data_IF_882968295314
#
_entry.id   IF_882968295314
#
_cell.length_a   1.000
_cell.length_b   1.000
_cell.length_c   1.000
_cell.angle_alpha   90.00
_cell.angle_beta   90.00
_cell.angle_gamma   90.00
#
_symmetry.space_group_name_H-M   'P 1'
#
loop_
_entity.id
_entity.type
_entity.pdbx_description
1 polymer ?
#
# COMPACT_ATOMS: atom_id res chain seq x y z
N UNK A 1 21.34 29.79 -1.35
CA UNK A 1 20.67 28.98 -1.02
C UNK A 1 19.37 28.95 -1.70
N UNK A 2 18.83 28.54 -2.52
CA UNK A 2 17.46 28.65 -2.47
C UNK A 2 16.56 27.72 -1.99
N UNK A 3 15.26 27.72 -1.36
CA UNK A 3 14.87 26.59 -0.71
C UNK A 3 13.73 25.73 -1.07
N UNK A 4 13.63 25.71 -2.30
CA UNK A 4 12.83 24.57 -2.71
C UNK A 4 11.79 23.91 -1.78
N UNK A 5 10.28 24.73 -1.71
CA UNK A 5 9.13 24.28 -1.14
C UNK A 5 8.34 23.58 -1.72
N UNK A 6 8.50 22.48 -1.05
CA UNK A 6 7.57 20.90 -1.28
C UNK A 6 6.41 21.43 -1.57
N UNK A 7 5.32 21.72 -2.76
CA UNK A 7 3.90 21.82 -2.84
C UNK A 7 3.23 20.74 -2.26
N UNK A 8 2.73 21.03 -1.04
CA UNK A 8 1.37 19.64 -1.03
C UNK A 8 0.06 20.45 -1.64
N UNK A 9 -0.57 19.75 -2.69
CA UNK A 9 -1.85 20.11 -3.14
C UNK A 9 -2.74 18.58 -2.45
N UNK A 10 -3.65 19.42 -0.95
CA UNK A 10 -4.81 18.52 -0.98
C UNK A 10 -5.70 18.59 -1.68
N UNK A 11 -5.94 17.95 -2.61
CA UNK A 11 -7.02 18.28 -3.47
C UNK A 11 -8.34 17.13 -2.96
N UNK A 12 -8.96 18.09 -2.75
CA UNK A 12 -10.74 17.20 -2.01
C UNK A 12 -11.19 16.83 -3.20
N UNK A 13 -11.03 15.84 -4.05
CA UNK A 13 -12.20 15.61 -5.17
C UNK A 13 -13.29 14.69 -4.45
N UNK A 14 -14.61 15.21 -4.79
CA UNK A 14 -15.17 14.70 -3.97
C UNK A 14 -16.60 14.21 -4.43
N UNK A 15 -15.59 12.80 -5.41
CA UNK A 15 -16.87 11.84 -6.21
C UNK A 15 -16.25 10.55 -5.46
N UNK A 16 -15.51 10.55 -4.78
CA UNK A 16 -15.43 9.56 -3.14
C UNK A 16 -14.07 9.91 -2.56
N UNK A 17 -14.77 9.55 -1.23
CA UNK A 17 -13.78 10.53 -0.15
C UNK A 17 -12.88 10.04 0.56
N UNK A 18 -11.83 9.85 -0.88
CA UNK A 18 -10.14 9.79 -0.54
C UNK A 18 -9.50 10.84 -0.43
N UNK A 19 -8.93 11.01 0.93
CA UNK A 19 -7.81 12.73 0.43
C UNK A 19 -6.59 12.40 -0.15
N UNK A 20 -6.77 12.48 -0.98
CA UNK A 20 -5.51 12.47 -2.24
C UNK A 20 -4.44 13.53 -2.04
N UNK A 21 -3.42 13.02 -0.95
CA UNK A 21 -2.55 13.60 -0.87
C UNK A 21 -1.35 13.92 -2.05
N UNK A 22 -1.44 14.13 -3.33
CA UNK A 22 -0.34 14.09 -4.29
C UNK A 22 1.23 15.18 -3.72
N UNK A 23 1.98 14.27 -3.32
CA UNK A 23 2.98 14.67 -3.08
C UNK A 23 3.76 14.75 -4.65
N UNK A 24 4.10 15.90 -5.49
CA UNK A 24 5.06 15.78 -6.71
C UNK A 24 6.36 16.48 -6.04
N UNK A 25 7.01 15.09 -6.43
CA UNK A 25 8.70 15.84 -6.20
C UNK A 25 9.07 16.38 -7.50
N UNK A 26 9.42 17.36 -7.29
CA UNK A 26 9.95 17.88 -8.57
C UNK A 26 11.75 17.01 -8.95
N UNK A 27 11.70 17.03 -9.64
CA UNK A 27 12.85 15.93 -10.49
C UNK A 27 14.23 16.75 -10.02
N UNK A 28 14.78 16.56 -9.33
CA UNK A 28 16.43 16.93 -9.37
C UNK A 28 16.75 16.22 -10.21
N UNK A 29 17.05 15.95 -11.13
CA UNK A 29 18.43 14.93 -12.41
C UNK A 29 19.58 15.28 -11.62
N UNK A 30 19.51 14.63 -10.05
CA UNK A 30 20.69 14.15 -9.61
C UNK A 30 21.87 13.50 -10.70
N UNK A 31 22.52 13.98 -11.39
CA UNK A 31 23.12 13.36 -11.92
C UNK A 31 24.24 12.56 -10.87
N UNK A 32 23.74 11.30 -11.00
CA UNK A 32 24.92 10.26 -10.15
C UNK A 32 25.71 10.34 -10.53
N UNK A 33 26.94 10.27 -10.04
CA UNK A 33 28.38 9.65 -10.62
C UNK A 33 28.78 8.07 -11.53
N UNK A 34 29.66 8.23 -12.47
CA UNK A 34 29.35 6.80 -12.89
C UNK A 34 30.14 5.77 -11.92
N UNK A 35 29.56 5.15 -11.41
CA UNK A 35 30.01 3.81 -10.98
C UNK A 35 29.32 3.10 -10.58
N UNK A 36 29.20 2.12 -11.40
CA UNK A 36 28.42 1.09 -11.41
C UNK A 36 26.87 0.97 -12.07
N UNK A 37 26.52 0.08 -13.03
CA UNK A 37 25.41 0.41 -13.97
C UNK A 37 24.26 -0.34 -12.74
N UNK A 38 24.06 0.41 -12.09
CA UNK A 38 22.30 0.24 -10.86
C UNK A 38 21.63 0.04 -11.50
N UNK A 39 20.82 -1.18 -11.98
CA UNK A 39 19.71 -1.29 -12.63
C UNK A 39 18.41 -0.46 -12.14
N UNK A 40 18.21 0.25 -12.87
CA UNK A 40 17.05 1.44 -12.29
C UNK A 40 15.63 0.86 -12.75
N UNK A 41 14.54 0.00 -12.41
CA UNK A 41 13.14 -0.04 -12.60
C UNK A 41 12.56 1.22 -12.61
N UNK A 42 11.79 1.69 -13.28
CA UNK A 42 10.67 2.55 -13.12
C UNK A 42 9.23 2.25 -12.92
N UNK A 43 8.75 2.53 -11.54
CA UNK A 43 7.43 1.66 -10.92
C UNK A 43 6.45 2.98 -11.03
N UNK A 44 5.68 2.26 -11.41
CA UNK A 44 4.09 3.20 -11.41
C UNK A 44 3.11 2.27 -10.89
N UNK A 45 2.50 3.17 -9.58
CA UNK A 45 1.50 2.49 -9.21
C UNK A 45 1.81 1.37 -8.02
N UNK A 46 2.80 1.58 -7.17
CA UNK A 46 2.84 0.27 -6.33
C UNK A 46 2.22 0.65 -4.74
N UNK A 47 1.22 -0.32 -4.36
CA UNK A 47 0.19 -0.36 -3.65
C UNK A 47 0.86 -0.98 -2.85
N UNK A 48 0.76 -0.22 -1.20
CA UNK A 48 1.06 -1.16 -0.06
C UNK A 48 0.73 -0.58 1.31
N UNK A 49 1.31 -1.02 2.62
CA UNK A 49 1.00 -0.47 4.05
C UNK A 49 2.43 0.44 3.99
N UNK A 50 2.04 1.68 4.53
CA UNK A 50 3.41 2.36 4.68
C UNK A 50 3.58 1.84 6.33
N UNK A 51 4.99 2.05 6.83
CA UNK A 51 5.31 1.49 7.88
C UNK A 51 6.39 3.20 8.74
N UNK A 52 6.29 3.87 9.52
CA UNK A 52 7.70 4.70 10.08
C UNK A 52 7.06 4.88 11.38
N UNK A 53 7.72 5.29 11.97
CA UNK A 53 9.88 4.90 11.71
C UNK A 53 9.95 3.82 11.72
N UNK A 54 10.61 3.49 10.66
CA UNK A 54 11.71 2.11 11.10
C UNK A 54 12.97 2.28 11.27
N UNK A 55 13.61 1.66 11.98
CA UNK A 55 14.70 1.59 12.96
C UNK A 55 15.65 0.55 12.83
N UNK A 56 16.55 0.31 11.69
CA UNK A 56 17.47 -0.80 11.79
C UNK A 56 18.69 -0.93 12.31
N UNK A 57 19.45 -1.69 13.11
CA UNK A 57 20.54 -1.70 13.46
C UNK A 57 21.83 -1.03 12.46
N UNK A 58 22.58 -0.51 12.71
CA UNK A 58 23.60 0.48 11.98
C UNK A 58 23.15 1.49 11.19
N UNK A 59 21.91 2.25 11.33
CA UNK A 59 21.19 3.09 11.15
C UNK A 59 20.64 2.82 9.27
N UNK A 60 21.24 1.90 9.14
CA UNK A 60 20.86 1.52 7.32
C UNK A 60 19.68 1.73 6.47
N UNK A 61 18.40 2.02 7.36
CA UNK A 61 17.13 2.09 6.80
C UNK A 61 17.39 3.58 6.60
N UNK A 62 16.43 3.69 5.26
CA UNK A 62 15.91 5.39 5.18
C UNK A 62 14.64 5.74 6.63
N UNK A 63 14.45 5.07 7.60
CA UNK A 63 13.61 5.45 8.28
C UNK A 63 12.13 4.58 7.57
N UNK A 64 11.81 4.89 6.37
CA UNK A 64 10.54 4.49 5.64
C UNK A 64 10.46 3.17 4.90
N UNK A 65 9.24 2.34 5.56
CA UNK A 65 9.04 1.12 4.80
C UNK A 65 7.81 0.65 4.20
N UNK A 66 7.41 0.46 2.89
CA UNK A 66 6.56 0.00 1.91
C UNK A 66 6.69 -1.53 1.88
N UNK A 67 5.06 -1.77 2.78
CA UNK A 67 4.70 -3.39 2.95
C UNK A 67 3.92 -3.76 1.69
N UNK A 68 3.88 -4.69 0.98
CA UNK A 68 3.69 -4.86 0.17
C UNK A 68 3.37 -6.46 0.07
N UNK A 69 2.68 -7.22 -1.28
CA UNK A 69 2.00 -8.65 -1.29
C UNK A 69 3.73 -9.08 -1.72
N UNK A 70 4.08 -8.42 -3.08
CA UNK A 70 6.08 -8.69 -3.40
C UNK A 70 7.06 -8.57 -1.92
N UNK A 71 6.62 -8.21 -0.93
CA UNK A 71 7.54 -7.78 0.15
C UNK A 71 7.83 -6.50 0.37
N UNK A 72 8.66 -6.00 1.16
CA UNK A 72 9.38 -4.90 1.66
C UNK A 72 10.41 -3.87 0.99
N UNK A 73 9.64 -2.61 0.42
CA UNK A 73 10.50 -1.59 0.26
C UNK A 73 10.56 -0.30 0.73
N UNK A 74 12.16 -0.31 0.98
CA UNK A 74 12.77 1.13 1.36
C UNK A 74 12.27 2.62 1.10
N UNK A 75 11.69 3.51 1.70
CA UNK A 75 10.92 5.02 0.48
C UNK A 75 12.39 5.55 0.78
N UNK A 76 12.85 6.05 -0.65
CA UNK A 76 13.62 7.24 -0.27
C UNK A 76 13.11 8.15 -0.98
N UNK A 77 13.06 9.27 -0.23
CA UNK A 77 12.90 11.13 -1.34
C UNK A 77 14.54 11.51 -1.54
N UNK A 78 14.36 12.25 -2.61
CA UNK A 78 15.36 12.67 -3.01
C UNK A 78 16.01 13.84 -1.80
N UNK A 79 16.76 14.44 -2.57
CA UNK A 79 17.33 15.66 -1.68
C UNK A 79 16.38 16.52 -0.84
N UNK A 80 15.27 16.06 -1.30
CA UNK A 80 14.00 16.95 -0.36
C UNK A 80 13.67 16.74 0.79
N UNK A 81 13.35 17.49 2.09
CA UNK A 81 12.95 17.58 3.34
C UNK A 81 11.91 16.58 3.58
N UNK A 82 11.83 15.54 3.93
CA UNK A 82 10.97 14.47 4.34
C UNK A 82 9.87 15.06 5.45
N UNK A 83 8.54 15.85 4.88
CA UNK A 83 7.84 15.85 6.68
C UNK A 83 7.27 14.63 7.02
N UNK A 84 7.89 14.55 8.58
CA UNK A 84 7.98 13.39 9.19
C UNK A 84 6.62 13.28 9.49
N UNK A 85 5.70 14.23 10.04
CA UNK A 85 4.39 14.21 10.48
C UNK A 85 3.15 13.80 9.80
N UNK A 86 3.97 13.86 8.49
CA UNK A 86 2.88 13.65 7.44
C UNK A 86 3.11 11.90 7.05
N UNK A 87 3.90 11.00 7.72
CA UNK A 87 4.39 9.81 7.02
C UNK A 87 4.20 9.62 8.53
N UNK A 88 4.32 10.09 9.91
CA UNK A 88 3.57 9.19 11.41
C UNK A 88 1.67 9.47 10.85
N UNK A 89 1.39 10.28 10.29
CA UNK A 89 0.17 10.25 10.05
C UNK A 89 -0.34 9.16 9.31
N UNK A 90 0.52 8.37 8.02
CA UNK A 90 0.21 7.22 7.14
C UNK A 90 0.75 6.50 7.82
N UNK A 91 1.35 6.50 9.09
CA UNK A 91 2.30 4.86 9.35
C UNK A 91 0.70 4.02 9.36
N UNK A 92 0.85 2.56 8.79
CA UNK A 92 0.02 1.80 8.87
C UNK A 92 -1.37 1.91 7.99
N UNK A 93 -1.36 3.28 7.31
CA UNK A 93 -2.40 3.51 5.86
C UNK A 93 -1.72 2.65 4.72
N UNK A 94 -3.09 2.31 4.09
CA UNK A 94 -2.23 2.45 2.21
C UNK A 94 -2.24 2.87 1.79
N UNK A 95 -0.67 3.31 0.76
CA UNK A 95 -0.77 4.35 0.02
C UNK A 95 -0.09 3.34 -1.23
N UNK A 96 -0.02 4.61 -2.58
CA UNK A 96 0.52 4.20 -3.40
C UNK A 96 1.75 5.02 -3.65
N UNK A 97 2.46 4.35 -4.28
CA UNK A 97 3.76 5.10 -4.85
C UNK A 97 4.19 5.03 -5.92
N UNK A 98 4.88 5.79 -6.87
CA UNK A 98 5.46 5.57 -8.29
C UNK A 98 6.96 6.69 -8.05
N UNK A 99 7.69 5.65 -8.61
CA UNK A 99 9.53 5.59 -8.57
C UNK A 99 10.28 5.24 -8.94
N UNK A 100 11.67 5.63 -8.61
CA UNK A 100 12.59 4.48 -9.42
C UNK A 100 13.14 3.52 -8.05
N UNK A 101 13.10 2.22 -8.72
CA UNK A 101 13.20 1.09 -7.85
C UNK A 101 15.05 0.69 -8.20
N UNK A 102 15.74 0.85 -7.52
CA UNK A 102 17.10 0.44 -7.20
C UNK A 102 17.53 -0.77 -6.30
N UNK A 103 18.20 -2.10 -6.58
CA UNK A 103 18.65 -3.18 -5.57
C UNK A 103 19.98 -3.09 -4.69
N UNK A 104 20.30 -2.68 -3.60
CA UNK A 104 21.47 -2.60 -2.81
C UNK A 104 21.84 -3.30 -2.15
N UNK A 105 23.38 -4.40 -2.33
CA UNK A 105 23.39 -4.98 -0.82
C UNK A 105 23.59 -4.74 -0.08
N UNK A 106 22.84 -5.31 1.18
CA UNK A 106 23.22 -5.04 2.55
C UNK A 106 23.71 -5.41 2.99
N UNK A 107 24.60 -4.40 4.08
CA UNK A 107 25.77 -4.64 4.64
C UNK A 107 26.02 -5.60 5.68
N UNK A 108 24.69 -6.03 6.51
CA UNK A 108 24.57 -7.59 7.39
C UNK A 108 23.78 -8.38 6.80
N UNK A 109 22.62 -8.42 6.38
CA UNK A 109 21.97 -9.42 5.63
C UNK A 109 20.76 -9.23 4.10
N UNK A 110 21.56 -9.06 3.13
CA UNK A 110 20.46 -9.98 2.13
C UNK A 110 20.56 -8.52 0.86
N UNK A 111 19.43 -8.33 -0.23
CA UNK A 111 19.52 -7.38 -0.78
C UNK A 111 18.18 -6.51 -0.59
N UNK A 112 18.78 -5.23 -0.05
CA UNK A 112 17.44 -4.18 0.12
C UNK A 112 17.15 -3.55 -1.14
N UNK A 113 15.47 -3.42 -0.98
CA UNK A 113 15.26 -2.46 -2.38
C UNK A 113 14.99 -1.35 -2.22
N UNK A 114 15.36 -0.21 -2.78
CA UNK A 114 14.74 1.24 -2.17
C UNK A 114 14.05 1.99 -3.70
N UNK A 115 12.89 2.47 -3.29
CA UNK A 115 12.51 3.07 -4.20
C UNK A 115 12.47 4.68 -3.84
N UNK A 116 13.38 5.11 -5.01
CA UNK A 116 13.42 6.89 -4.85
C UNK A 116 11.97 7.10 -5.29
N UNK A 117 11.27 7.66 -4.48
CA UNK A 117 9.81 8.31 -4.35
C UNK A 117 9.73 9.75 -5.49
N UNK A 118 8.87 9.95 -6.25
CA UNK A 118 8.67 10.49 -7.27
C UNK A 118 7.29 11.29 -6.95
N UNK A 119 6.26 10.50 -6.80
CA UNK A 119 5.08 10.43 -6.47
C UNK A 119 4.69 9.73 -5.18
N UNK A 120 3.73 9.98 -4.16
CA UNK A 120 3.20 9.10 -3.26
C UNK A 120 1.60 9.91 -2.81
N UNK A 121 0.81 9.04 -2.90
CA UNK A 121 -0.79 8.81 -2.89
C UNK A 121 -1.36 8.53 -1.82
N UNK A 122 -2.34 8.52 -0.68
CA UNK A 122 -3.11 7.04 -0.14
C UNK A 122 -4.01 6.99 -1.52
N UNK A 123 -3.82 5.13 -0.98
CA UNK A 123 -4.57 4.65 -1.79
C UNK A 123 -5.75 4.62 -1.90
N UNK A 124 -6.58 4.93 -3.00
CA UNK A 124 -8.03 5.07 -3.08
C UNK A 124 -8.85 3.71 -1.98
N UNK A 125 -9.99 4.13 -1.10
CA UNK A 125 -10.82 3.28 -0.27
C UNK A 125 -11.38 2.67 -1.54
N UNK A 126 -11.79 1.34 -1.27
CA UNK A 126 -13.09 0.75 -2.64
C UNK A 126 -13.84 0.20 -1.89
N UNK A 127 -14.69 0.33 -1.99
CA UNK A 127 -16.15 -0.03 -1.45
C UNK A 127 -16.53 -1.07 -1.90
N UNK A 128 -17.36 -2.50 -1.85
CA UNK A 128 -17.89 -3.56 -2.30
C UNK A 128 -19.01 -3.97 -2.09
N UNK A 129 -19.89 -3.99 -2.76
CA UNK A 129 -21.03 -4.55 -2.04
C UNK A 129 -21.15 -5.61 -2.97
N UNK A 130 -21.80 -6.34 -2.39
CA UNK A 130 -22.06 -8.00 -2.82
C UNK A 130 -22.84 -9.00 -2.01
N UNK A 131 -22.59 -10.45 -2.29
CA UNK A 131 -22.90 -11.48 -0.86
C UNK A 131 -21.78 -11.96 -0.85
N UNK A 132 -21.53 -11.79 0.64
CA UNK A 132 -20.71 -12.19 1.41
C UNK A 132 -20.56 -13.86 1.15
N UNK A 133 -19.44 -14.64 1.49
CA UNK A 133 -19.24 -16.34 1.33
C UNK A 133 -18.15 -15.86 2.20
N UNK A 134 -18.21 -16.31 3.61
CA UNK A 134 -17.64 -16.76 4.30
C UNK A 134 -16.48 -17.96 4.24
N UNK A 135 -16.00 -17.95 5.38
CA UNK A 135 -14.85 -19.28 5.21
C UNK A 135 -15.22 -20.63 4.89
N UNK A 136 -15.63 -21.33 3.49
CA UNK A 136 -15.92 -22.78 4.12
C UNK A 136 -14.56 -23.60 3.39
N UNK A 137 -15.49 -25.01 3.65
CA UNK A 137 -14.86 -26.26 3.84
C UNK A 137 -15.20 -26.87 1.90
N UNK A 138 -14.47 -26.69 0.64
CA UNK A 138 -14.89 -27.15 -0.43
C UNK A 138 -13.76 -28.53 -0.88
N UNK A 139 -14.33 -29.63 -0.37
CA UNK A 139 -13.36 -30.63 -0.49
C UNK A 139 -12.25 -30.56 0.24
N UNK A 140 -12.57 -29.93 1.54
CA UNK A 140 -10.97 -30.40 2.57
C UNK A 140 -10.54 -29.28 2.40
N UNK A 141 -10.48 -28.20 1.85
CA UNK A 141 -9.57 -26.90 1.68
C UNK A 141 -10.31 -25.50 2.58
N UNK A 142 -10.02 -25.06 3.06
CA UNK A 142 -10.37 -23.80 3.47
C UNK A 142 -10.54 -23.18 2.41
N UNK A 143 -11.48 -22.80 2.13
CA UNK A 143 -11.60 -20.90 1.62
C UNK A 143 -11.77 -19.86 1.67
N UNK A 144 -10.83 -19.11 1.56
CA UNK A 144 -11.08 -17.82 2.11
C UNK A 144 -12.30 -17.13 1.39
N UNK A 145 -12.34 -16.07 2.54
CA UNK A 145 -14.00 -15.53 2.25
C UNK A 145 -13.70 -14.44 1.07
N UNK A 146 -14.70 -14.22 0.60
CA UNK A 146 -14.91 -13.45 -0.39
C UNK A 146 -16.13 -12.76 -0.73
N UNK A 147 -16.02 -11.57 -1.52
CA UNK A 147 -17.49 -10.99 -1.62
C UNK A 147 -17.65 -11.18 -3.28
N UNK A 148 -19.01 -11.31 -3.74
CA UNK A 148 -19.40 -11.89 -4.96
C UNK A 148 -20.07 -10.51 -5.12
N UNK A 149 -19.97 -9.42 -6.22
CA UNK A 149 -20.43 -8.60 -7.07
C UNK A 149 -21.05 -8.99 -8.21
N UNK A 150 -21.93 -8.44 -8.74
CA UNK A 150 -22.99 -8.76 -9.96
C UNK A 150 -22.12 -9.08 -11.15
N UNK A 151 -20.80 -8.54 -11.19
CA UNK A 151 -19.49 -9.41 -12.34
C UNK A 151 -18.58 -9.60 -11.91
N UNK A 152 -18.32 -9.54 -10.51
CA UNK A 152 -16.46 -9.63 -10.38
C UNK A 152 -17.10 -10.59 -8.39
N UNK A 153 -15.54 -10.93 -8.33
CA UNK A 153 -15.27 -11.68 -7.19
C UNK A 153 -14.26 -11.46 -6.62
N UNK A 154 -14.38 -10.44 -5.40
CA UNK A 154 -13.43 -10.14 -4.22
C UNK A 154 -12.67 -10.96 -3.62
N UNK A 155 -11.77 -11.14 -3.10
CA UNK A 155 -11.26 -11.91 -2.43
C UNK A 155 -11.24 -10.97 -0.93
N UNK A 156 -11.31 -11.67 0.08
CA UNK A 156 -11.15 -10.60 1.04
C UNK A 156 -10.08 -11.19 2.17
N UNK A 157 -9.67 -10.00 2.03
CA UNK A 157 -8.30 -10.09 3.68
C UNK A 157 -8.50 -9.17 4.76
N UNK A 158 -8.82 -9.74 5.81
CA UNK A 158 -9.58 -9.35 6.98
C UNK A 158 -8.48 -8.96 8.00
N UNK A 159 -7.02 -9.46 7.45
CA UNK A 159 -5.93 -8.57 8.31
C UNK A 159 -5.24 -9.24 9.40
N UNK A 160 -6.08 -10.24 8.89
CA UNK A 160 -5.98 -11.31 10.72
C UNK A 160 -6.96 -10.75 11.92
N UNK A 161 -7.55 -9.92 11.78
CA UNK A 161 -8.70 -9.07 12.64
C UNK A 161 -9.82 -10.23 12.68
N UNK A 162 -9.88 -11.13 14.01
CA UNK A 162 -10.75 -11.71 14.65
C UNK A 162 -12.24 -11.66 14.52
N UNK A 163 -12.59 -9.76 14.92
CA UNK A 163 -14.07 -9.38 14.53
C UNK A 163 -14.60 -9.89 13.20
N UNK A 164 -13.66 -9.16 12.41
CA UNK A 164 -14.42 -9.61 10.64
C UNK A 164 -14.63 -11.01 10.49
N UNK A 165 -13.26 -12.05 10.83
CA UNK A 165 -13.83 -13.16 10.48
C UNK A 165 -14.56 -13.32 11.29
N UNK A 166 -15.15 -13.36 12.53
CA UNK A 166 -16.16 -13.97 13.09
C UNK A 166 -17.63 -13.40 12.18
N UNK A 167 -17.83 -11.72 12.33
CA UNK A 167 -18.53 -11.49 11.06
C UNK A 167 -18.47 -12.55 9.95
N UNK A 168 -17.35 -12.54 9.06
CA UNK A 168 -17.56 -13.72 7.89
C UNK A 168 -18.34 -14.56 8.19
N UNK A 169 -18.67 -15.45 9.15
CA UNK A 169 -18.95 -16.56 9.26
C UNK A 169 -20.08 -16.40 9.78
N UNK A 170 -20.70 -15.19 10.41
CA UNK A 170 -21.97 -14.77 11.09
C UNK A 170 -22.96 -14.20 9.45
N UNK A 171 -22.73 -13.98 8.41
CA UNK A 171 -22.70 -13.19 7.58
C UNK A 171 -22.77 -13.76 6.45
N UNK A 172 -22.54 -15.08 6.23
CA UNK A 172 -22.31 -16.03 5.48
C UNK A 172 -23.38 -16.06 4.87
N UNK A 173 -23.85 -15.64 3.26
CA UNK A 173 -24.93 -15.51 2.35
C UNK A 173 -25.64 -14.47 2.56
N UNK A 174 -24.86 -13.62 3.26
CA UNK A 174 -25.51 -12.41 3.34
C UNK A 174 -25.47 -11.26 2.24
N UNK A 175 -26.35 -10.00 2.11
CA UNK A 175 -25.89 -8.90 1.45
C UNK A 175 -25.16 -8.33 2.26
N UNK A 176 -23.81 -7.61 2.02
CA UNK A 176 -22.60 -6.95 2.71
C UNK A 176 -22.31 -5.57 2.19
N UNK A 177 -21.78 -4.97 2.88
CA UNK A 177 -20.85 -3.77 1.99
C UNK A 177 -19.85 -4.07 2.90
N UNK A 178 -18.16 -4.09 2.14
CA UNK A 178 -17.12 -4.03 2.50
C UNK A 178 -16.57 -2.71 2.25
N UNK A 179 -15.79 -2.44 2.99
CA UNK A 179 -14.92 -1.18 2.10
C UNK A 179 -13.74 -1.27 3.20
N UNK A 180 -12.68 -1.33 1.77
CA UNK A 180 -10.88 -1.48 2.22
C UNK A 180 -10.30 -0.82 1.46
N UNK A 181 -8.84 -1.23 1.80
CA UNK A 181 -8.10 -1.43 0.36
C UNK A 181 -7.58 -2.03 -0.59
N UNK A 182 -7.58 -1.36 -1.49
CA UNK A 182 -7.49 -2.33 -3.05
C UNK A 182 -5.94 -2.81 -2.91
N UNK A 183 -5.47 -4.20 -2.71
CA UNK A 183 -4.37 -4.87 -2.80
C UNK A 183 -3.84 -5.75 -3.54
N UNK A 184 -2.68 -5.52 -4.67
CA UNK A 184 -2.35 -6.61 -5.51
C UNK A 184 -1.64 -7.45 -4.62
N UNK A 185 -2.29 -9.03 -5.09
CA UNK A 185 -0.62 -9.82 -4.69
C UNK A 185 -0.13 -10.64 -5.55
N UNK A 186 1.36 -11.46 -4.87
CA UNK A 186 1.93 -12.05 -5.85
C UNK A 186 1.24 -12.80 -6.90
N UNK A 187 0.22 -13.05 -6.70
CA UNK A 187 -0.31 -13.93 -7.90
C UNK A 187 -1.21 -13.38 -8.89
N UNK A 188 -0.99 -11.90 -8.88
CA UNK A 188 -1.68 -11.10 -9.44
C UNK A 188 -3.34 -11.08 -9.10
N UNK A 189 -3.53 -11.41 -8.51
CA UNK A 189 -5.03 -11.34 -7.36
C UNK A 189 -5.11 -10.67 -7.03
N UNK A 190 -5.97 -8.99 -7.50
CA UNK A 190 -6.77 -8.11 -6.99
C UNK A 190 -7.07 -8.95 -5.05
N UNK A 191 -7.27 -8.41 -4.38
CA UNK A 191 -7.40 -8.79 -3.05
C UNK A 191 -8.12 -7.19 -2.21
N UNK A 192 -8.99 -7.41 -1.54
CA UNK A 192 -9.59 -6.41 -0.53
C UNK A 192 -9.05 -6.90 1.08
N UNK A 193 -8.37 -5.57 1.45
CA UNK A 193 -7.88 -5.47 2.94
C UNK A 193 -8.75 -4.70 3.57
N UNK A 194 -10.19 -5.70 3.85
CA UNK A 194 -10.99 -5.39 4.40
C UNK A 194 -11.08 -4.47 5.84
N UNK A 195 -11.06 -3.63 5.89
CA UNK A 195 -11.35 -2.50 7.35
C UNK A 195 -12.44 -2.26 8.02
N UNK A 196 -13.66 -2.46 7.25
CA UNK A 196 -14.92 -2.55 7.50
C UNK A 196 -16.02 -2.89 6.70
N UNK A 197 -16.54 -3.84 7.31
CA UNK A 197 -17.77 -4.75 6.54
C UNK A 197 -19.12 -4.57 7.72
N UNK A 198 -19.66 -4.30 6.61
CA UNK A 198 -21.43 -3.65 6.87
C UNK A 198 -22.57 -4.71 6.38
N UNK A 199 -23.88 -4.86 7.29
CA UNK A 199 -24.61 -5.86 6.66
C UNK A 199 -25.81 -4.27 5.44
N UNK A 200 -25.51 -5.44 4.10
CA UNK A 200 -26.49 -4.57 3.52
C UNK A 200 -28.07 -4.24 4.26
N UNK A 201 -28.62 -2.75 4.30
CA UNK A 201 -30.38 -3.08 4.81
C UNK A 201 -31.07 -3.24 4.06
#
# INVERSE_FOLDING_TARGET
MATLAVALAVSSSLEAGALVLEAAFPLAQARLGAGRSETVTKISGLAGTLRFPVYAFGGETTGMVLKTAAGSYELAFASQPVDEKLFEQLDGKSIEVAGDLTSRPGVEVGTRRIITVLRLRVAPEKTVEGILRGPGAAGGKALEPEIAAATERWALDLGGDPKLRDLTRQWDGKAVIATGSLVVRRDAKAVLEVRELQLKP
#
